data_IF_940694358616
#
_entry.id   IF_940694358616
#
_cell.length_a   1.000
_cell.length_b   1.000
_cell.length_c   1.000
_cell.angle_alpha   90.00
_cell.angle_beta   90.00
_cell.angle_gamma   90.00
#
_symmetry.space_group_name_H-M   'P 1'
#
loop_
_entity.id
_entity.type
_entity.pdbx_description
1 polymer ?
#
# COMPACT_ATOMS: atom_id res chain seq x y z
N UNK A 1 20.20 -15.09 1.67
CA UNK A 1 19.06 -15.23 2.97
C UNK A 1 18.82 -13.84 3.16
N UNK A 2 19.91 -12.43 3.51
CA UNK A 2 19.21 -11.65 4.26
C UNK A 2 18.18 -10.62 3.27
N UNK A 3 18.71 -10.57 2.15
CA UNK A 3 18.13 -9.64 0.62
C UNK A 3 16.65 -10.50 0.56
N UNK A 4 15.94 -11.89 0.74
CA UNK A 4 15.13 -11.68 1.15
C UNK A 4 13.97 -11.33 2.39
N UNK A 5 15.31 -11.50 3.52
CA UNK A 5 14.13 -10.71 4.77
C UNK A 5 13.85 -9.33 4.82
N UNK A 6 14.81 -8.28 4.30
CA UNK A 6 14.37 -7.09 3.97
C UNK A 6 13.23 -6.47 2.85
N UNK A 7 13.14 -7.75 1.81
CA UNK A 7 12.32 -7.56 0.65
C UNK A 7 10.68 -8.11 1.42
N UNK A 8 10.46 -9.16 2.55
CA UNK A 8 9.33 -9.63 3.24
C UNK A 8 8.84 -8.09 4.09
N UNK A 9 10.05 -7.83 4.95
CA UNK A 9 9.74 -6.52 5.35
C UNK A 9 8.91 -5.23 4.83
N UNK A 10 9.87 -5.25 3.73
CA UNK A 10 8.86 -3.95 2.93
C UNK A 10 7.48 -4.60 2.10
N UNK A 11 7.27 -5.45 1.88
CA UNK A 11 6.05 -5.94 1.74
C UNK A 11 4.87 -6.28 2.60
N UNK A 12 5.71 -6.94 3.86
CA UNK A 12 4.41 -6.55 5.04
C UNK A 12 4.10 -5.36 4.92
N UNK A 13 4.93 -3.97 5.05
CA UNK A 13 4.78 -2.89 5.24
C UNK A 13 3.36 -2.42 4.65
N UNK A 14 3.31 -3.36 3.01
CA UNK A 14 2.07 -3.20 2.38
C UNK A 14 1.41 -3.57 2.59
N UNK A 15 0.94 -4.82 3.18
CA UNK A 15 -0.40 -5.49 3.75
C UNK A 15 -0.50 -4.83 4.91
N UNK A 16 0.23 -3.96 6.09
CA UNK A 16 0.00 -3.93 7.20
C UNK A 16 -0.54 -2.35 6.74
N UNK A 17 -0.33 -1.50 5.80
CA UNK A 17 -0.87 -0.32 5.09
C UNK A 17 -2.40 -0.66 4.98
N UNK A 18 -2.36 -1.17 4.10
CA UNK A 18 -4.16 -2.05 3.64
C UNK A 18 -4.61 -2.31 4.44
N UNK A 19 -4.63 -2.78 5.23
CA UNK A 19 -4.87 -3.77 6.49
C UNK A 19 -5.44 -2.33 7.53
N UNK A 20 -4.48 -1.48 8.01
CA UNK A 20 -4.30 -0.51 8.63
C UNK A 20 -5.74 0.46 7.86
N UNK A 21 -5.82 1.04 6.51
CA UNK A 21 -6.66 1.53 5.77
C UNK A 21 -7.88 0.76 5.95
N UNK A 22 -8.41 0.00 5.35
CA UNK A 22 -9.42 -1.17 6.07
C UNK A 22 -10.20 -0.88 7.16
N UNK A 23 -9.65 -1.09 8.55
CA UNK A 23 -9.88 -1.43 9.40
C UNK A 23 -10.00 0.23 10.40
N UNK A 24 -9.40 1.07 9.50
CA UNK A 24 -9.38 2.58 9.96
C UNK A 24 -10.76 3.06 9.20
N UNK A 25 -10.93 2.47 8.08
CA UNK A 25 -12.60 3.16 7.26
C UNK A 25 -13.57 2.61 8.39
N UNK A 26 -13.29 1.14 8.55
CA UNK A 26 -14.60 0.48 9.09
C UNK A 26 -14.80 1.88 10.52
N UNK A 27 -13.77 1.40 11.25
CA UNK A 27 -14.01 2.35 12.84
C UNK A 27 -14.20 3.42 12.56
N UNK A 28 -13.59 4.57 12.01
CA UNK A 28 -14.36 5.93 11.62
C UNK A 28 -15.85 5.94 11.20
N UNK A 29 -16.28 5.39 10.59
CA UNK A 29 -17.53 4.61 9.77
C UNK A 29 -18.39 4.55 11.32
N UNK A 30 -17.95 3.45 11.82
CA UNK A 30 -18.60 2.93 13.18
C UNK A 30 -18.63 3.52 14.54
N UNK A 31 -17.38 4.49 14.26
CA UNK A 31 -17.57 6.04 15.49
C UNK A 31 -18.89 7.04 15.09
N UNK A 32 -19.18 7.11 13.97
CA UNK A 32 -19.98 8.06 13.38
C UNK A 32 -19.12 9.52 13.01
N UNK A 33 -19.23 9.77 11.58
CA UNK A 33 -18.65 10.76 11.36
C UNK A 33 -19.29 12.09 11.47
N UNK A 34 -19.14 13.28 10.48
CA UNK A 34 -20.08 14.36 10.66
C UNK A 34 -21.24 13.74 10.02
N UNK A 35 -22.65 14.29 10.98
CA UNK A 35 -23.58 14.26 10.25
C UNK A 35 -23.89 15.09 8.78
N UNK A 36 -23.39 16.09 9.01
CA UNK A 36 -23.83 17.39 8.45
C UNK A 36 -22.57 17.04 6.86
N UNK A 37 -21.47 16.54 7.00
CA UNK A 37 -20.68 16.16 5.70
C UNK A 37 -21.42 15.17 5.27
N UNK A 38 -21.59 13.80 5.93
CA UNK A 38 -22.31 12.88 5.09
C UNK A 38 -23.79 13.13 4.48
N UNK A 39 -24.76 14.08 4.93
CA UNK A 39 -26.00 14.42 4.09
C UNK A 39 -25.70 15.06 3.09
N UNK A 40 -24.58 16.35 2.97
CA UNK A 40 -23.88 16.61 1.93
C UNK A 40 -23.35 15.66 1.19
N UNK A 41 -22.82 14.59 1.42
CA UNK A 41 -21.91 13.51 0.68
C UNK A 41 -23.77 12.84 -0.27
N UNK A 42 -24.27 12.40 0.71
CA UNK A 42 -25.69 11.86 0.15
C UNK A 42 -26.44 12.45 -0.88
N UNK A 43 -26.90 13.81 -0.54
CA UNK A 43 -27.41 14.33 -1.36
C UNK A 43 -27.07 15.00 -2.62
N UNK A 44 -25.61 14.45 -3.20
CA UNK A 44 -25.23 14.71 -4.34
C UNK A 44 -25.30 13.43 -4.90
N UNK A 45 -25.83 13.10 -5.91
CA UNK A 45 -25.89 12.20 -6.79
C UNK A 45 -25.00 11.65 -8.36
N UNK A 46 -24.45 11.31 -8.80
CA UNK A 46 -23.63 11.28 -9.87
C UNK A 46 -24.26 9.80 -10.52
N UNK A 47 -24.22 10.11 -12.49
CA UNK A 47 -24.96 9.37 -12.85
C UNK A 47 -23.48 8.79 -13.80
N UNK A 48 -23.34 7.33 -13.48
CA UNK A 48 -22.02 6.72 -13.48
C UNK A 48 -23.03 5.42 -14.43
N UNK A 49 -22.74 5.26 -15.78
CA UNK A 49 -22.82 4.26 -16.67
C UNK A 49 -23.93 3.97 -16.98
N UNK A 50 -25.23 4.80 -16.36
CA UNK A 50 -26.56 4.63 -15.86
C UNK A 50 -27.35 3.98 -14.83
N UNK A 51 -26.16 3.82 -13.93
CA UNK A 51 -26.06 3.66 -12.50
C UNK A 51 -26.17 5.18 -11.97
N UNK A 52 -27.21 5.20 -11.01
CA UNK A 52 -27.36 6.38 -9.79
C UNK A 52 -26.26 5.97 -8.33
N UNK A 53 -25.26 6.83 -8.08
CA UNK A 53 -24.40 6.52 -7.28
C UNK A 53 -24.30 7.87 -6.35
N UNK A 54 -24.29 8.21 -5.16
CA UNK A 54 -23.65 9.26 -4.06
C UNK A 54 -22.39 9.10 -3.97
N UNK A 55 -21.90 10.54 -4.04
CA UNK A 55 -20.42 11.13 -4.00
C UNK A 55 -20.15 9.79 -2.06
N UNK A 56 -20.75 9.88 -1.23
CA UNK A 56 -20.54 8.82 -0.22
C UNK A 56 -20.60 7.55 -0.35
N UNK A 57 -21.68 6.99 -1.52
CA UNK A 57 -21.51 5.47 -2.06
C UNK A 57 -19.95 5.46 -3.06
N UNK A 58 -19.67 6.50 -3.63
CA UNK A 58 -17.92 6.12 -4.72
C UNK A 58 -17.00 6.32 -3.71
N UNK A 59 -16.50 7.41 -2.43
CA UNK A 59 -16.15 7.80 -1.81
C UNK A 59 -16.10 6.24 -1.14
N UNK A 60 -16.63 5.63 -0.25
CA UNK A 60 -16.61 4.44 0.22
C UNK A 60 -16.16 3.14 -0.69
N UNK A 61 -16.69 3.34 -1.81
CA UNK A 61 -16.14 2.19 -2.51
C UNK A 61 -14.97 2.16 -2.97
N UNK A 62 -14.72 3.34 -3.59
CA UNK A 62 -12.74 4.21 -3.67
C UNK A 62 -11.86 3.18 -2.32
N UNK A 63 -12.02 4.11 -1.29
CA UNK A 63 -11.34 3.94 -0.26
C UNK A 63 -11.45 2.06 0.24
N UNK A 64 -12.33 1.38 0.37
CA UNK A 64 -12.40 -0.13 0.36
C UNK A 64 -11.56 -0.45 -0.68
N UNK A 65 -11.46 0.19 -1.98
CA UNK A 65 -10.84 -0.71 -3.14
C UNK A 65 -9.69 -1.00 -3.39
N UNK A 66 -9.15 0.65 -2.81
CA UNK A 66 -7.97 1.22 -2.53
C UNK A 66 -6.51 0.23 -1.38
N UNK A 67 -7.76 -0.14 -0.04
CA UNK A 67 -7.24 -0.65 0.98
C UNK A 67 -6.90 -2.56 0.69
N UNK A 68 -8.50 -2.64 0.03
CA UNK A 68 -7.57 -4.37 -0.68
C UNK A 68 -6.54 -4.23 -1.37
N UNK A 69 -6.20 -3.58 -2.48
CA UNK A 69 -5.49 -3.50 -3.43
C UNK A 69 -4.18 -3.72 -2.66
N UNK A 70 -3.75 -2.77 -1.39
CA UNK A 70 -2.66 -2.90 -1.09
C UNK A 70 -2.27 -3.78 -0.37
N UNK A 71 -3.48 -4.25 0.11
CA UNK A 71 -3.33 -5.73 1.24
C UNK A 71 -2.30 -6.83 0.00
N UNK A 72 -3.48 -7.27 -1.08
CA UNK A 72 -3.27 -7.88 -2.56
C UNK A 72 -2.06 -7.75 -3.41
N UNK A 73 -1.41 -6.25 -3.03
CA UNK A 73 0.07 -6.09 -3.79
C UNK A 73 0.66 -6.64 -2.22
N UNK A 74 0.65 -6.34 -0.94
CA UNK A 74 1.83 -6.69 -0.17
C UNK A 74 1.48 -8.38 -0.04
N UNK A 75 0.39 -9.07 -0.40
CA UNK A 75 0.86 -10.69 -0.32
C UNK A 75 1.54 -10.96 -1.45
N UNK A 76 1.26 -10.46 -2.77
CA UNK A 76 1.62 -10.84 -4.26
C UNK A 76 3.13 -10.64 -3.57
N UNK A 77 3.96 -9.33 -3.66
CA UNK A 77 5.61 -9.30 -3.20
C UNK A 77 5.58 -10.31 -2.20
N UNK A 78 5.21 -10.71 -1.47
CA UNK A 78 5.40 -12.02 -0.29
C UNK A 78 5.17 -12.95 -0.91
N UNK A 79 4.65 -13.55 -1.77
CA UNK A 79 4.92 -14.10 -2.32
C UNK A 79 6.28 -14.89 -4.15
N UNK A 80 6.14 -13.36 -4.44
CA UNK A 80 6.91 -13.73 -5.36
C UNK A 80 8.82 -13.31 -4.51
N UNK A 81 8.26 -13.40 -3.47
CA UNK A 81 9.94 -13.54 -2.60
C UNK A 81 10.08 -14.76 -2.39
N UNK A 82 9.46 -16.20 -2.52
CA UNK A 82 9.00 -16.89 -2.02
C UNK A 82 9.25 -18.10 -3.24
N UNK A 83 8.85 -17.66 -4.66
CA UNK A 83 9.13 -18.05 -6.03
C UNK A 83 9.72 -17.61 -7.10
N UNK A 84 10.43 -16.18 -6.83
CA UNK A 84 11.30 -15.65 -7.89
C UNK A 84 12.92 -16.18 -7.97
N UNK A 85 13.22 -16.55 -8.65
CA UNK A 85 14.43 -16.85 -9.38
C UNK A 85 15.68 -15.67 -9.33
N UNK A 86 15.32 -14.35 -9.44
CA UNK A 86 16.45 -13.05 -9.12
C UNK A 86 14.88 -11.99 -8.65
N UNK A 87 15.27 -11.74 -7.41
CA UNK A 87 14.51 -10.80 -6.94
C UNK A 87 14.20 -9.32 -7.08
N UNK A 88 15.48 -8.81 -7.74
CA UNK A 88 16.36 -7.56 -8.08
C UNK A 88 15.10 -7.15 -8.70
N UNK A 89 14.31 -7.08 -9.66
CA UNK A 89 13.47 -6.29 -10.78
C UNK A 89 12.36 -6.09 -10.25
N UNK A 90 11.94 -7.08 -9.18
CA UNK A 90 10.69 -7.21 -8.40
C UNK A 90 10.91 -5.93 -7.39
N UNK A 91 12.14 -6.11 -6.97
CA UNK A 91 12.79 -5.34 -5.44
C UNK A 91 12.58 -4.02 -6.19
N UNK A 92 13.09 -3.69 -7.46
CA UNK A 92 13.11 -2.26 -8.09
C UNK A 92 11.95 -1.46 -8.13
N UNK A 93 10.79 -2.59 -9.01
CA UNK A 93 9.91 -2.07 -8.90
C UNK A 93 8.81 -1.62 -7.39
N UNK A 94 8.97 -2.80 -6.47
CA UNK A 94 8.53 -2.29 -5.08
C UNK A 94 8.82 -1.34 -4.82
N UNK A 95 10.10 -0.93 -4.76
CA UNK A 95 10.88 0.42 -4.43
C UNK A 95 10.49 1.61 -5.03
N UNK A 96 10.06 1.75 -6.37
CA UNK A 96 9.49 2.66 -7.28
C UNK A 96 7.93 3.13 -6.30
N UNK A 97 7.54 1.48 -6.20
CA UNK A 97 5.80 2.01 -5.95
C UNK A 97 5.91 2.58 -4.82
N UNK A 98 7.01 2.21 -3.68
CA UNK A 98 6.70 2.61 -2.34
C UNK A 98 7.11 4.19 -2.16
N UNK A 99 7.87 4.98 -2.74
CA UNK A 99 8.52 6.20 -3.30
C UNK A 99 7.53 6.46 -3.47
N UNK A 100 6.83 6.46 -4.73
CA UNK A 100 5.23 7.27 -5.67
C UNK A 100 4.52 7.13 -4.15
N UNK A 101 3.78 6.29 -3.48
CA UNK A 101 2.92 6.44 -2.23
C UNK A 101 3.63 7.22 -1.16
N UNK A 102 5.14 6.91 -0.76
CA UNK A 102 5.35 8.12 0.32
C UNK A 102 5.16 9.27 -0.16
N UNK A 103 6.05 9.66 -1.24
CA UNK A 103 5.36 11.33 -1.73
C UNK A 103 4.05 11.46 -1.86
N UNK A 104 3.09 10.82 -2.08
CA UNK A 104 1.77 11.37 -1.87
C UNK A 104 0.66 11.01 -0.31
N UNK A 105 1.94 10.29 0.40
CA UNK A 105 0.98 10.49 1.86
C UNK A 105 2.07 11.28 2.40
N UNK A 106 3.24 12.01 2.11
CA UNK A 106 3.43 13.35 2.59
C UNK A 106 2.98 14.34 2.53
N UNK A 107 2.33 14.49 1.49
CA UNK A 107 1.39 15.37 0.85
C UNK A 107 -0.22 15.39 1.55
N UNK A 108 -1.01 13.86 1.19
CA UNK A 108 -2.60 14.02 1.57
C UNK A 108 -2.54 13.33 3.11
N UNK A 109 -1.64 12.53 3.19
CA UNK A 109 -1.98 11.54 4.38
C UNK A 109 -1.64 11.75 5.84
N UNK A 110 -2.19 11.06 7.19
CA UNK A 110 -1.69 11.14 8.49
C UNK A 110 -0.68 10.68 8.41
N UNK A 111 -0.08 10.75 9.83
CA UNK A 111 1.61 9.92 9.96
C UNK A 111 1.36 8.66 9.56
N UNK A 112 0.60 7.58 9.60
CA UNK A 112 0.86 5.71 9.55
C UNK A 112 1.41 5.45 8.71
N UNK A 113 0.83 5.57 7.08
CA UNK A 113 1.32 5.45 5.72
C UNK A 113 2.42 6.33 5.96
N UNK A 114 2.83 7.44 6.18
CA UNK A 114 4.02 7.66 5.86
C UNK A 114 5.44 7.23 6.99
N UNK A 115 5.01 6.92 7.83
CA UNK A 115 5.88 5.91 8.53
C UNK A 115 6.02 4.17 8.15
N UNK A 116 5.26 3.51 7.21
CA UNK A 116 4.90 2.39 6.69
C UNK A 116 6.27 2.90 5.24
N UNK A 117 5.53 3.39 4.44
CA UNK A 117 6.27 4.04 3.40
C UNK A 117 7.32 4.04 3.43
N UNK A 118 7.67 4.83 4.42
CA UNK A 118 9.47 5.41 4.73
C UNK A 118 10.32 3.99 5.14
N UNK A 119 9.83 2.95 5.69
CA UNK A 119 9.83 1.69 6.08
C UNK A 119 10.15 1.09 4.99
N UNK A 120 8.96 0.52 4.13
CA UNK A 120 9.09 -0.36 2.83
C UNK A 120 9.92 0.55 1.65
N UNK A 121 10.38 1.74 1.92
CA UNK A 121 11.52 2.67 0.68
C UNK A 121 13.03 1.81 1.50
N UNK A 122 12.88 1.81 2.86
CA UNK A 122 14.04 1.33 3.57
C UNK A 122 14.66 -0.14 3.01
N UNK A 123 13.39 -0.99 3.14
CA UNK A 123 13.52 -2.06 2.83
C UNK A 123 14.06 -2.72 2.05
N UNK A 124 13.12 -2.15 0.95
CA UNK A 124 13.15 -2.33 -0.63
C UNK A 124 14.81 -2.00 -1.09
N UNK A 125 15.07 -0.84 -0.21
CA UNK A 125 16.36 -0.79 -0.67
C UNK A 125 17.76 -1.25 0.24
N UNK A 126 17.34 -1.87 1.37
CA UNK A 126 18.76 -2.89 2.05
C UNK A 126 18.07 -4.36 1.00
N UNK A 127 17.22 -4.71 0.61
CA UNK A 127 17.10 -6.05 -0.30
C UNK A 127 18.15 -5.45 -1.21
N UNK A 128 17.92 -4.96 -2.19
CA UNK A 128 18.81 -4.27 -3.04
C UNK A 128 20.26 -4.63 -2.98
N UNK A 129 20.55 -3.27 -2.06
CA UNK A 129 21.86 -3.99 -1.79
C UNK A 129 22.55 -5.01 -1.40
N UNK A 130 21.81 -5.91 -0.75
CA UNK A 130 22.35 -7.09 0.20
C UNK A 130 22.85 -8.34 -1.40
N UNK A 131 21.28 -7.70 -2.21
CA UNK A 131 21.66 -8.93 -3.23
C UNK A 131 23.04 -8.79 -4.37
N UNK A 132 23.34 -7.26 -4.60
CA UNK A 132 24.32 -6.61 -5.32
C UNK A 132 25.47 -7.62 -4.74
N UNK A 133 25.79 -7.00 -2.77
CA UNK A 133 26.82 -7.63 -2.44
C UNK A 133 26.96 -9.27 -2.73
N UNK A 134 25.99 -10.12 -2.78
CA UNK A 134 26.31 -11.76 -2.49
C UNK A 134 26.65 -12.12 -3.91
N UNK A 135 26.15 -10.92 -5.01
CA UNK A 135 26.75 -11.38 -6.48
C UNK A 135 28.44 -10.74 -6.76
N UNK A 136 28.86 -10.15 -5.88
CA UNK A 136 30.35 -9.91 -6.14
C UNK A 136 31.35 -10.93 -5.27
N UNK A 137 30.65 -11.35 -4.22
CA UNK A 137 30.87 -12.34 -3.30
C UNK A 137 31.21 -13.78 -4.33
N UNK A 138 30.61 -14.21 -4.88
CA UNK A 138 29.95 -15.56 -5.92
C UNK A 138 31.16 -15.35 -7.13
N UNK A 139 31.89 -13.91 -7.56
CA UNK A 139 32.46 -13.86 -8.76
C UNK A 139 33.71 -14.03 -8.38
N UNK A 140 34.86 -14.03 -6.92
CA UNK A 140 35.88 -14.49 -6.62
C UNK A 140 36.24 -16.14 -6.03
#
# INVERSE_FOLDING_TARGET
>A
MTDLTWFRVGAWCWTVTGAGHLLGDISLRAAGGDPAIDAQMRAHALDLMGTQRTYYQLMMSFSLAMGIALVCVGILLLQLATHARDIRPIAVLALSMSALSLTMSIWLDPPPPIILFTLACAAFALSLRAGATDKQEARR
#
